data_IF_788383643472
#
_entry.id   IF_788383643472
#
_cell.length_a   1.000
_cell.length_b   1.000
_cell.length_c   1.000
_cell.angle_alpha   90.00
_cell.angle_beta   90.00
_cell.angle_gamma   90.00
#
_symmetry.space_group_name_H-M   'P 1'
#
loop_
_entity.id
_entity.type
_entity.pdbx_description
1 polymer ?
#
# COMPACT_ATOMS: atom_id res chain seq x y z
N UNK A 1 11.83 22.50 21.58
CA UNK A 1 11.70 22.15 21.51
C UNK A 1 11.75 21.34 20.04
N UNK A 2 11.58 21.40 20.18
CA UNK A 2 11.83 20.62 19.54
C UNK A 2 10.58 20.02 19.38
N UNK A 3 10.95 19.61 19.21
CA UNK A 3 10.08 18.64 18.98
C UNK A 3 9.77 18.05 17.80
N UNK A 4 9.75 18.24 17.67
CA UNK A 4 8.78 17.32 17.32
C UNK A 4 8.77 17.06 16.34
N UNK A 5 9.83 16.55 16.28
CA UNK A 5 10.51 15.62 14.89
C UNK A 5 10.37 13.88 15.24
N UNK A 6 10.11 13.49 16.34
CA UNK A 6 10.23 12.46 16.67
C UNK A 6 8.37 11.95 15.76
N UNK A 7 7.51 13.43 16.41
CA UNK A 7 5.97 13.31 15.85
C UNK A 7 6.12 13.62 14.66
N UNK A 8 6.82 13.62 13.58
CA UNK A 8 6.94 13.78 12.35
C UNK A 8 6.68 12.02 12.06
N UNK A 9 7.34 11.04 12.37
CA UNK A 9 7.47 10.24 11.70
C UNK A 9 7.80 8.82 12.40
N UNK A 10 6.07 8.40 12.60
CA UNK A 10 6.20 7.10 13.21
C UNK A 10 6.79 5.58 12.95
N UNK A 11 6.80 5.24 14.18
CA UNK A 11 7.95 4.29 14.33
C UNK A 11 7.12 2.92 13.93
N UNK A 12 7.55 2.26 12.66
CA UNK A 12 6.77 1.24 11.87
C UNK A 12 7.84 0.27 12.01
N UNK A 13 8.78 0.15 12.30
CA UNK A 13 9.85 -0.64 12.29
C UNK A 13 8.92 -2.20 12.61
N UNK A 14 9.80 -3.22 11.14
CA UNK A 14 8.98 -4.43 11.35
C UNK A 14 8.03 -5.15 10.55
N UNK A 15 7.01 -3.72 9.81
CA UNK A 15 6.21 -3.81 9.70
C UNK A 15 6.21 -4.07 7.78
N UNK A 16 5.52 -4.50 7.31
CA UNK A 16 6.10 -4.97 5.88
C UNK A 16 4.82 -4.24 4.99
N UNK A 17 5.52 -3.48 3.65
CA UNK A 17 4.46 -2.92 3.09
C UNK A 17 4.86 -3.03 1.37
N UNK A 18 4.07 -3.59 0.81
CA UNK A 18 4.08 -3.71 -0.90
C UNK A 18 3.43 -2.74 -1.44
N UNK A 19 3.75 -2.23 -2.13
CA UNK A 19 3.76 -1.19 -3.16
C UNK A 19 3.55 -1.41 -4.41
N UNK A 20 2.41 -1.64 -5.17
CA UNK A 20 2.00 -1.98 -6.60
C UNK A 20 1.71 -0.71 -7.59
N UNK A 21 2.51 -0.25 -8.51
CA UNK A 21 2.34 0.76 -8.92
C UNK A 21 3.14 0.93 -10.02
N UNK A 22 2.69 1.13 -11.54
CA UNK A 22 3.41 1.26 -12.74
C UNK A 22 4.69 2.58 -12.86
N UNK A 23 4.44 3.49 -11.85
CA UNK A 23 5.53 4.55 -12.05
C UNK A 23 6.15 4.51 -11.57
N UNK A 24 7.32 4.82 -11.65
CA UNK A 24 8.72 4.45 -11.06
C UNK A 24 8.51 6.03 -9.99
N UNK A 25 8.51 6.59 -10.77
CA UNK A 25 8.11 8.43 -9.56
C UNK A 25 7.28 7.85 -8.32
N UNK A 26 6.27 7.20 -8.29
CA UNK A 26 5.64 7.00 -7.24
C UNK A 26 6.03 6.08 -6.29
N UNK A 27 6.49 4.72 -7.04
CA UNK A 27 7.04 3.62 -6.41
C UNK A 27 8.14 4.21 -5.60
N UNK A 28 9.08 5.39 -5.82
CA UNK A 28 9.91 5.59 -5.49
C UNK A 28 9.98 6.68 -4.42
N UNK A 29 9.09 7.46 -4.39
CA UNK A 29 8.22 8.05 -3.47
C UNK A 29 8.08 7.58 -2.06
N UNK A 30 7.02 6.06 -2.51
CA UNK A 30 6.35 5.59 -1.63
C UNK A 30 7.72 4.53 -0.58
N UNK A 31 8.81 4.33 -1.32
CA UNK A 31 9.83 3.54 -0.44
C UNK A 31 10.54 4.68 0.23
N UNK A 32 10.93 5.54 -0.20
CA UNK A 32 11.39 6.35 1.02
C UNK A 32 10.84 7.02 2.02
N UNK A 33 9.77 7.35 1.48
CA UNK A 33 8.86 7.83 2.98
C UNK A 33 8.47 6.63 3.85
N UNK A 34 8.46 5.41 3.03
CA UNK A 34 8.36 4.02 4.17
C UNK A 34 9.24 3.97 4.83
N UNK A 35 10.90 3.69 4.13
CA UNK A 35 11.79 3.09 4.73
C UNK A 35 12.04 3.97 5.73
N UNK A 36 11.91 5.40 5.63
CA UNK A 36 12.17 6.12 7.37
C UNK A 36 11.69 6.36 8.05
N UNK A 37 10.02 5.30 7.83
CA UNK A 37 9.97 5.19 9.56
C UNK A 37 9.80 3.72 9.37
N UNK A 38 10.76 3.11 9.14
CA UNK A 38 11.30 1.74 9.53
C UNK A 38 10.81 0.76 8.74
N UNK A 39 9.66 0.67 7.87
CA UNK A 39 9.17 -0.26 6.84
C UNK A 39 10.24 -1.56 6.01
N UNK A 40 9.99 -2.59 6.00
CA UNK A 40 10.42 -3.08 5.19
C UNK A 40 9.39 -2.93 3.77
N UNK A 41 10.01 -2.84 2.52
CA UNK A 41 9.35 -2.43 1.27
C UNK A 41 9.45 -3.58 0.33
N UNK A 42 8.81 -3.70 -0.20
CA UNK A 42 8.14 -4.63 -1.66
C UNK A 42 7.76 -3.73 -2.61
N UNK A 43 8.63 -3.48 -4.24
CA UNK A 43 7.92 -3.09 -4.83
C UNK A 43 7.40 -4.07 -6.15
N UNK A 44 6.54 -3.83 -6.50
CA UNK A 44 6.28 -4.36 -8.01
C UNK A 44 5.71 -3.38 -8.83
N UNK A 45 5.82 -3.79 -10.31
CA UNK A 45 5.41 -2.72 -10.70
C UNK A 45 4.36 -2.83 -11.42
N UNK A 46 3.59 -4.15 -11.58
CA UNK A 46 2.36 -4.43 -12.14
C UNK A 46 1.86 -5.31 -11.51
N UNK A 47 0.19 -5.92 -11.54
CA UNK A 47 -0.32 -6.68 -11.04
C UNK A 47 0.26 -8.18 -10.85
N UNK A 48 0.64 -8.26 -11.72
CA UNK A 48 1.58 -9.89 -12.06
C UNK A 48 2.89 -9.96 -11.39
N UNK A 49 3.61 -8.93 -11.01
CA UNK A 49 4.72 -8.61 -10.38
C UNK A 49 4.40 -8.67 -8.91
N UNK A 50 3.34 -8.24 -8.15
CA UNK A 50 2.50 -8.54 -7.03
C UNK A 50 2.54 -9.45 -6.63
N UNK A 51 1.26 -10.16 -7.73
CA UNK A 51 1.27 -11.49 -7.54
C UNK A 51 2.35 -12.85 -7.50
N UNK A 52 3.66 -12.77 -8.44
CA UNK A 52 4.47 -13.50 -7.82
C UNK A 52 5.14 -13.09 -6.57
N UNK A 53 5.06 -11.95 -6.27
CA UNK A 53 6.32 -11.66 -4.89
C UNK A 53 5.57 -11.74 -3.34
N UNK A 54 4.03 -12.00 -3.53
CA UNK A 54 3.34 -11.67 -1.99
C UNK A 54 3.72 -12.88 -1.44
N UNK A 55 3.71 -13.93 -2.22
CA UNK A 55 3.93 -15.74 -1.60
C UNK A 55 4.61 -15.30 -0.82
N UNK A 56 5.97 -14.70 -1.00
CA UNK A 56 7.41 -15.08 -0.51
C UNK A 56 7.62 -13.61 -0.08
N UNK A 57 7.13 -12.58 0.02
CA UNK A 57 7.24 -11.89 1.08
C UNK A 57 6.17 -11.73 2.22
N UNK A 58 5.17 -12.12 2.19
CA UNK A 58 4.24 -11.81 3.04
C UNK A 58 4.29 -9.96 3.55
N UNK A 59 3.14 -9.56 2.75
CA UNK A 59 3.58 -8.03 3.57
C UNK A 59 2.26 -7.91 4.28
N UNK A 60 2.76 -7.04 4.91
CA UNK A 60 1.30 -6.85 6.17
C UNK A 60 0.48 -5.32 5.90
N UNK A 61 1.09 -4.71 4.61
CA UNK A 61 -0.25 -3.91 3.83
C UNK A 61 0.09 -3.57 2.69
N UNK A 62 -0.88 -3.26 1.68
CA UNK A 62 -0.40 -3.30 0.61
C UNK A 62 -1.17 -2.36 -0.39
N UNK A 63 -0.14 -1.49 -0.93
CA UNK A 63 -0.96 -0.35 -2.08
C UNK A 63 -0.88 -0.76 -3.17
N UNK A 64 -1.89 -0.48 -4.01
CA UNK A 64 -2.30 -1.00 -5.00
C UNK A 64 -2.71 0.49 -5.99
N UNK A 65 -1.95 0.46 -7.26
CA UNK A 65 -2.37 1.56 -8.13
C UNK A 65 -3.85 1.20 -8.89
N UNK A 66 -4.64 1.60 -9.36
CA UNK A 66 -6.06 1.53 -9.65
C UNK A 66 -5.72 0.89 -11.25
N UNK A 67 -5.01 1.94 -12.21
CA UNK A 67 -4.59 2.06 -13.72
C UNK A 67 -3.56 1.70 -13.59
N UNK A 68 -3.24 -0.03 -14.27
CA UNK A 68 -2.25 -0.54 -14.41
C UNK A 68 -2.74 -0.95 -15.83
N UNK A 69 -1.56 -1.70 -16.81
CA UNK A 69 -1.96 -1.99 -17.79
C UNK A 69 -1.99 -3.68 -17.67
N UNK A 70 -2.84 -4.35 -18.49
CA UNK A 70 -3.19 -5.56 -18.40
C UNK A 70 -4.29 -6.14 -16.77
N UNK A 71 -3.89 -5.83 -16.00
CA UNK A 71 -4.15 -6.30 -14.93
C UNK A 71 -4.38 -5.17 -13.55
N UNK A 72 -5.28 -4.24 -13.99
CA UNK A 72 -5.76 -3.08 -13.34
C UNK A 72 -5.84 -3.80 -11.50
N UNK A 73 -5.82 -2.59 -10.80
CA UNK A 73 -5.81 -2.70 -9.19
C UNK A 73 -6.87 -3.24 -9.23
N UNK A 74 -8.43 -3.09 -9.72
CA UNK A 74 -9.48 -3.85 -8.93
C UNK A 74 -9.09 -4.97 -9.02
N UNK A 75 -8.52 -5.42 -10.23
CA UNK A 75 -8.21 -7.46 -10.32
C UNK A 75 -7.30 -7.52 -9.67
N UNK A 76 -6.65 -6.90 -9.49
CA UNK A 76 -5.14 -7.37 -8.55
C UNK A 76 -5.55 -7.69 -7.23
N UNK A 77 -6.56 -6.49 -6.79
CA UNK A 77 -7.19 -6.64 -5.34
C UNK A 77 -7.89 -7.66 -5.08
N UNK A 78 -8.46 -7.81 -5.85
CA UNK A 78 -9.56 -9.09 -5.59
C UNK A 78 -8.83 -10.59 -5.68
N UNK A 79 -7.75 -10.46 -6.74
CA UNK A 79 -6.83 -11.92 -6.84
C UNK A 79 -6.10 -11.99 -5.49
N UNK A 80 -5.47 -11.28 -4.57
CA UNK A 80 -4.89 -11.06 -3.63
C UNK A 80 -6.01 -11.37 -2.49
N UNK A 81 -7.05 -10.85 -2.46
CA UNK A 81 -8.27 -11.14 -1.02
C UNK A 81 -8.82 -12.51 -1.68
N UNK A 82 -8.85 -12.69 -2.62
CA UNK A 82 -9.54 -14.23 -2.85
C UNK A 82 -8.39 -15.72 -2.11
N UNK A 83 -7.27 -15.31 -1.80
CA UNK A 83 -6.22 -16.33 -1.65
C UNK A 83 -6.67 -16.20 0.04
N UNK A 84 -7.22 -17.33 0.67
CA UNK A 84 -7.19 -17.66 2.06
C UNK A 84 -6.00 -16.58 2.66
N UNK A 85 -4.77 -16.91 2.26
CA UNK A 85 -3.46 -16.41 2.97
C UNK A 85 -3.40 -15.10 3.24
N UNK A 86 -4.42 -14.30 2.39
CA UNK A 86 -3.65 -12.73 2.26
C UNK A 86 -5.23 -11.88 2.48
N UNK A 87 -5.86 -12.82 2.41
CA UNK A 87 -7.54 -12.36 2.61
C UNK A 87 -8.00 -11.49 3.74
N UNK A 88 -7.11 -11.20 4.51
CA UNK A 88 -6.93 -10.07 5.47
C UNK A 88 -6.20 -9.02 5.80
N UNK A 89 -5.51 -9.54 4.50
CA UNK A 89 -4.34 -8.17 4.31
C UNK A 89 -4.59 -7.20 3.51
N UNK A 90 -4.81 -5.97 4.64
CA UNK A 90 -5.30 -4.49 4.36
C UNK A 90 -4.77 -4.11 2.81
N UNK A 91 -5.75 -3.50 1.64
CA UNK A 91 -5.06 -3.35 0.66
C UNK A 91 -5.20 -1.79 0.43
N UNK A 92 -4.77 -1.04 0.14
CA UNK A 92 -4.79 0.17 0.05
C UNK A 92 -4.95 0.65 -1.58
N UNK A 93 -6.01 1.11 -2.39
CA UNK A 93 -6.34 1.63 -3.32
C UNK A 93 -5.36 2.90 -3.66
N UNK A 94 -4.35 3.47 -4.78
CA UNK A 94 -4.10 4.56 -4.94
C UNK A 94 -4.69 4.89 -6.31
N UNK A 95 -5.13 6.54 -5.94
CA UNK A 95 -6.15 6.86 -6.83
C UNK A 95 -5.34 8.04 -7.18
N UNK A 96 -5.67 8.73 -8.62
CA UNK A 96 -5.11 9.50 -9.45
C UNK A 96 -6.28 10.68 -8.62
N UNK A 97 -5.55 12.14 -8.78
CA UNK A 97 -6.28 13.55 -8.29
C UNK A 97 -7.20 13.19 -9.12
N UNK A 98 -7.38 13.28 -10.59
CA UNK A 98 -8.30 12.90 -11.25
C UNK A 98 -8.96 11.49 -11.81
N UNK A 99 -8.42 11.01 -11.14
CA UNK A 99 -9.14 9.77 -11.01
C UNK A 99 -10.44 9.34 -10.88
N UNK A 100 -10.80 8.43 -11.48
CA UNK A 100 -12.26 7.85 -10.62
C UNK A 100 -12.19 6.83 -9.97
N UNK A 101 -11.78 7.34 -8.81
CA UNK A 101 -12.02 5.51 -7.72
C UNK A 101 -13.79 4.99 -7.44
N UNK A 102 -13.60 4.16 -8.34
CA UNK A 102 -15.33 3.55 -8.15
C UNK A 102 -15.34 3.09 -6.37
N UNK A 103 -16.27 3.62 -5.80
CA UNK A 103 -15.88 3.25 -4.00
C UNK A 103 -16.99 1.88 -4.71
N UNK A 104 -17.83 1.44 -4.76
CA UNK A 104 -18.48 0.59 -4.55
C UNK A 104 -18.02 -0.38 -4.96
N UNK A 105 -17.11 -0.61 -6.48
CA UNK A 105 -16.35 -1.71 -7.14
C UNK A 105 -14.98 -1.79 -6.14
N UNK A 106 -14.57 -0.67 -5.39
CA UNK A 106 -13.40 -1.17 -4.19
C UNK A 106 -13.71 -1.86 -3.17
N UNK A 107 -15.11 -1.50 -2.78
CA UNK A 107 -15.75 -3.05 -1.46
C UNK A 107 -16.23 -3.97 -2.52
N UNK A 108 -16.32 -3.95 -3.91
CA UNK A 108 -17.15 -5.72 -4.03
C UNK A 108 -15.17 -6.11 -4.35
N UNK A 109 -14.57 -5.40 -4.23
CA UNK A 109 -12.92 -6.13 -4.67
C UNK A 109 -12.75 -6.75 -2.85
N UNK A 110 -13.09 -6.21 -2.06
CA UNK A 110 -12.58 -6.11 -0.90
C UNK A 110 -11.19 -4.81 -0.50
N UNK A 111 -10.95 -4.07 -1.26
CA UNK A 111 -10.45 -3.05 -0.97
C UNK A 111 -10.52 -2.42 0.65
N UNK A 112 -9.44 -2.19 1.66
CA UNK A 112 -10.09 -1.69 2.40
C UNK A 112 -10.17 -0.10 2.72
N UNK A 113 -9.84 0.40 1.59
CA UNK A 113 -9.24 2.10 1.56
C UNK A 113 -8.26 2.28 0.18
N UNK A 114 -8.62 4.00 0.65
CA UNK A 114 -8.07 4.58 -0.96
C UNK A 114 -7.44 5.81 -0.25
N UNK A 115 -6.30 6.01 -1.73
CA UNK A 115 -5.69 7.05 -1.28
C UNK A 115 -5.15 7.64 -2.57
N UNK A 116 -5.34 9.06 -2.34
CA UNK A 116 -4.96 10.13 -3.86
C UNK A 116 -3.39 10.13 -3.47
N UNK A 117 -3.05 10.28 -5.10
CA UNK A 117 -1.83 10.49 -5.50
C UNK A 117 -1.44 11.73 -6.47
N UNK A 118 -0.31 12.63 -5.74
CA UNK A 118 0.17 12.51 -5.12
C UNK A 118 -0.02 12.61 -3.89
N UNK A 119 0.41 11.68 -3.03
CA UNK A 119 0.61 11.61 -1.70
C UNK A 119 1.87 12.83 -0.63
N UNK A 120 1.21 13.09 0.34
CA UNK A 120 2.17 13.13 0.98
C UNK A 120 3.12 12.06 2.04
N UNK A 121 4.15 12.38 2.67
CA UNK A 121 4.82 11.23 3.55
C UNK A 121 3.54 11.22 4.87
N UNK A 122 2.73 12.14 5.21
CA UNK A 122 2.33 11.94 6.49
C UNK A 122 0.74 11.15 5.97
N UNK A 123 0.45 11.53 5.16
CA UNK A 123 -0.93 10.62 3.95
C UNK A 123 -0.89 9.56 4.26
N UNK A 124 0.42 8.87 3.76
CA UNK A 124 1.21 7.68 3.49
C UNK A 124 1.00 6.73 4.84
N UNK A 125 2.14 7.60 5.34
CA UNK A 125 2.15 6.74 7.16
C UNK A 125 1.08 6.65 7.56
N UNK A 126 0.47 7.50 7.99
CA UNK A 126 -0.89 7.46 8.63
C UNK A 126 -1.91 6.25 8.40
N UNK A 127 -2.22 6.49 6.91
CA UNK A 127 -2.73 4.73 6.55
C UNK A 127 -2.14 3.74 6.81
N UNK A 128 -1.22 3.44 7.00
CA UNK A 128 0.11 2.63 7.27
C UNK A 128 -0.44 2.32 8.64
N UNK A 129 -0.20 2.95 9.71
CA UNK A 129 -0.27 3.15 10.99
C UNK A 129 -2.05 2.70 11.54
N UNK A 130 -2.70 3.08 10.38
CA UNK A 130 -4.36 2.85 11.05
C UNK A 130 -4.49 1.10 10.58
N UNK A 131 -3.78 0.70 9.54
CA UNK A 131 -3.84 -0.31 9.03
C UNK A 131 -3.20 -1.82 9.18
N UNK A 132 -1.83 -1.18 9.76
CA UNK A 132 -1.02 -2.58 10.09
C UNK A 132 -1.18 -3.17 11.35
N UNK A 133 -1.15 -4.60 11.43
CA UNK A 133 -1.86 -5.16 12.71
C UNK A 133 -0.89 -4.63 13.85
N UNK A 134 -1.54 -4.64 15.05
CA UNK A 134 -0.51 -4.15 16.11
C UNK A 134 0.68 -5.11 16.49
N UNK A 135 1.40 -4.51 17.00
CA UNK A 135 2.65 -4.83 17.36
C UNK A 135 3.48 -5.04 18.43
N UNK A 136 3.74 -6.35 19.49
CA UNK A 136 4.12 -6.54 20.44
C UNK A 136 5.57 -5.58 20.50
N UNK A 137 5.77 -4.83 21.51
CA UNK A 137 7.35 -4.33 21.91
C UNK A 137 7.79 -3.77 20.84
#
# INVERSE_FOLDING_TARGET
>A
MEPNVSEATPNLTGVKVMVIDDSNTIRRSAEIFLVQAGCAVILAEDGFDALSKIADHQPDVVFCDILMPRLDGYQTCSLIKKNPHFSATPVIMLSSKDGLFDRARGRMVGSDEYLTKPFTKEALLKVVVEHAPVRAG
#
